data_IF_770708112951
#
_entry.id   IF_770708112951
#
_cell.length_a   1.000
_cell.length_b   1.000
_cell.length_c   1.000
_cell.angle_alpha   90.00
_cell.angle_beta   90.00
_cell.angle_gamma   90.00
#
_symmetry.space_group_name_H-M   'P 1'
#
loop_
_entity.id
_entity.type
_entity.pdbx_description
1 polymer ?
#
# COMPACT_ATOMS: atom_id res chain seq x y z
N UNK A 1 6.34 6.70 11.67
CA UNK A 1 6.80 5.26 11.07
C UNK A 1 7.97 5.54 9.64
N UNK A 2 7.94 6.61 8.84
CA UNK A 2 8.42 6.65 8.20
C UNK A 2 9.91 6.87 9.17
N UNK A 3 9.98 7.54 10.19
CA UNK A 3 11.67 7.28 11.15
C UNK A 3 12.16 6.04 11.11
N UNK A 4 11.26 4.99 11.65
CA UNK A 4 11.58 3.95 11.95
C UNK A 4 12.20 3.06 9.98
N UNK A 5 11.25 3.59 9.16
CA UNK A 5 11.55 2.77 7.81
C UNK A 5 13.02 3.25 7.54
N UNK A 6 13.17 4.71 7.65
CA UNK A 6 14.20 5.45 7.49
C UNK A 6 15.42 5.27 7.71
N UNK A 7 15.79 4.91 9.30
CA UNK A 7 16.51 4.30 10.44
C UNK A 7 16.77 2.63 10.15
N UNK A 8 16.22 2.05 9.30
CA UNK A 8 16.32 0.83 8.87
C UNK A 8 17.09 0.78 7.37
N UNK A 9 17.06 1.67 6.35
CA UNK A 9 17.22 2.21 5.40
C UNK A 9 18.31 2.48 5.33
N UNK A 10 18.83 3.84 6.46
CA UNK A 10 20.48 4.15 6.47
C UNK A 10 21.05 2.89 6.84
N UNK A 11 20.56 2.18 8.02
CA UNK A 11 21.32 0.60 8.59
C UNK A 11 21.97 -0.17 7.05
N UNK A 12 20.39 -0.24 6.89
CA UNK A 12 20.85 -1.50 5.34
C UNK A 12 22.31 -0.56 4.15
N UNK A 13 21.79 0.81 3.92
CA UNK A 13 23.27 1.58 3.02
C UNK A 13 24.22 1.65 3.53
N UNK A 14 24.26 1.61 4.85
CA UNK A 14 25.85 1.43 5.58
C UNK A 14 27.11 0.63 5.16
N UNK A 15 26.02 -0.95 4.75
CA UNK A 15 26.48 -1.96 4.28
C UNK A 15 27.35 -1.50 3.45
N UNK A 16 27.27 -0.88 2.90
CA UNK A 16 27.60 -1.07 1.41
C UNK A 16 27.16 -2.08 -0.06
N UNK A 17 26.35 -2.56 0.35
CA UNK A 17 25.45 -3.68 -0.93
C UNK A 17 24.49 -3.40 -1.49
N UNK A 18 23.98 -2.00 -0.99
CA UNK A 18 23.05 -1.52 -1.75
C UNK A 18 22.85 -0.15 -2.50
N UNK A 19 22.21 -0.34 -3.86
CA UNK A 19 22.57 1.56 -4.60
C UNK A 19 21.44 2.23 -4.09
N UNK A 20 22.04 3.09 -3.32
CA UNK A 20 20.72 3.94 -2.79
C UNK A 20 19.95 4.58 -3.96
N UNK A 21 19.72 4.33 -5.13
CA UNK A 21 19.03 4.95 -6.34
C UNK A 21 18.12 3.84 -6.97
N UNK A 22 18.21 2.80 -6.12
CA UNK A 22 17.34 1.78 -6.73
C UNK A 22 16.64 0.91 -5.49
N UNK A 23 16.20 2.00 -4.53
CA UNK A 23 15.66 0.78 -3.25
C UNK A 23 14.07 1.21 -3.79
N UNK A 24 13.13 0.25 -3.45
CA UNK A 24 11.65 0.24 -3.67
C UNK A 24 11.09 -0.30 -2.52
N UNK A 25 9.67 0.48 -2.32
CA UNK A 25 9.03 0.12 -1.06
C UNK A 25 8.07 -0.31 -1.34
N UNK A 26 8.04 -1.60 -1.08
CA UNK A 26 6.63 -2.34 -1.21
C UNK A 26 6.05 -3.26 0.07
N UNK A 27 4.56 -2.93 0.05
CA UNK A 27 3.73 -2.94 1.18
C UNK A 27 2.46 -4.38 0.30
N UNK A 28 1.69 -4.84 1.15
CA UNK A 28 0.78 -5.59 0.97
C UNK A 28 -0.14 -5.65 2.56
N UNK A 29 -1.75 -5.53 2.73
CA UNK A 29 -2.26 -5.20 3.28
C UNK A 29 -2.23 -4.07 4.19
N UNK A 30 -1.80 -3.99 5.68
CA UNK A 30 -1.62 -3.06 6.26
C UNK A 30 -0.04 -2.35 5.74
N UNK A 31 0.76 -3.37 4.84
CA UNK A 31 1.85 -2.88 4.43
C UNK A 31 1.51 -1.91 3.15
N UNK A 32 0.56 -1.60 2.75
CA UNK A 32 0.66 -0.93 1.58
C UNK A 32 -0.27 0.23 1.89
N UNK A 33 -1.10 0.61 3.19
CA UNK A 33 -1.09 2.02 3.60
C UNK A 33 -0.11 2.36 4.18
N UNK A 34 1.25 1.65 5.23
CA UNK A 34 2.13 2.19 5.39
C UNK A 34 3.13 2.51 4.47
N UNK A 35 3.70 1.83 3.26
CA UNK A 35 4.16 2.11 2.18
C UNK A 35 3.92 3.43 1.30
N UNK A 36 2.57 3.62 1.51
CA UNK A 36 1.98 4.80 0.74
C UNK A 36 1.78 6.15 2.07
N UNK A 37 2.03 6.09 2.98
CA UNK A 37 1.95 6.67 3.98
C UNK A 37 3.69 7.24 4.14
N UNK A 38 4.47 6.41 4.15
CA UNK A 38 5.83 6.59 4.15
C UNK A 38 6.08 7.32 2.97
N UNK A 39 6.22 6.72 1.87
CA UNK A 39 5.69 7.69 0.85
C UNK A 39 6.13 9.22 0.46
N UNK A 40 4.70 9.85 0.75
CA UNK A 40 4.62 10.70 0.68
C UNK A 40 5.63 11.71 2.39
N UNK A 41 5.84 10.81 2.83
CA UNK A 41 6.93 11.78 3.65
C UNK A 41 8.47 11.35 3.56
N UNK A 42 8.78 10.72 2.47
CA UNK A 42 10.04 10.56 2.04
C UNK A 42 10.19 9.98 0.92
N UNK A 43 10.95 10.55 0.48
CA UNK A 43 11.66 10.57 -1.47
C UNK A 43 12.96 9.53 -1.68
N UNK A 44 13.20 8.55 -0.57
CA UNK A 44 14.05 7.98 -0.62
C UNK A 44 14.35 6.56 -1.50
N UNK A 45 12.72 6.73 -1.90
CA UNK A 45 12.52 5.39 -3.10
C UNK A 45 12.52 5.48 -4.08
N UNK A 46 12.81 4.45 -5.05
CA UNK A 46 13.03 4.47 -6.63
C UNK A 46 11.67 4.36 -6.91
N UNK A 47 10.94 3.57 -6.24
CA UNK A 47 9.51 3.37 -6.76
C UNK A 47 8.61 2.74 -5.14
N UNK A 48 7.87 2.92 -5.33
CA UNK A 48 6.32 2.54 -4.71
C UNK A 48 5.60 1.16 -5.13
N UNK A 49 5.32 0.38 -4.12
CA UNK A 49 4.22 -0.77 -4.35
C UNK A 49 3.58 -0.96 -3.26
N UNK A 50 2.14 -0.74 -3.77
CA UNK A 50 0.69 -0.97 -2.91
C UNK A 50 -0.22 -2.10 -3.50
N UNK A 51 -0.46 -3.24 -2.50
CA UNK A 51 -1.00 -4.04 -2.57
C UNK A 51 -2.33 -4.91 -1.46
N UNK A 52 -3.12 -4.87 -2.05
CA UNK A 52 -4.55 -5.20 -1.67
C UNK A 52 -4.53 -4.32 -0.02
N UNK A 53 -4.55 -3.06 0.10
CA UNK A 53 -5.33 -2.28 1.08
C UNK A 53 -5.99 -1.39 1.57
N UNK A 54 -5.53 -0.78 2.20
CA UNK A 54 -6.79 0.83 2.44
C UNK A 54 -5.74 2.22 2.12
N UNK A 55 -6.50 3.31 1.87
CA UNK A 55 -5.66 4.54 1.45
C UNK A 55 -6.12 5.63 2.54
N UNK A 56 -7.66 5.39 2.81
CA UNK A 56 -8.53 6.67 2.96
C UNK A 56 -9.13 5.84 4.47
N UNK A 57 -8.33 6.43 5.68
CA UNK A 57 -9.15 5.62 7.17
C UNK A 57 -10.01 6.00 7.25
N UNK A 58 -10.60 7.10 7.05
CA UNK A 58 -12.04 7.97 7.30
C UNK A 58 -13.09 6.46 6.11
N UNK A 59 -12.84 6.73 5.21
CA UNK A 59 -13.88 5.99 3.91
C UNK A 59 -13.68 4.25 4.93
N UNK A 60 -12.60 4.03 5.38
CA UNK A 60 -11.98 2.76 5.79
C UNK A 60 -12.93 2.64 7.21
N UNK A 61 -13.26 3.40 8.07
CA UNK A 61 -13.51 3.35 9.25
C UNK A 61 -14.82 3.32 9.11
N UNK A 62 -15.79 3.79 7.95
CA UNK A 62 -17.23 3.91 7.82
C UNK A 62 -17.56 2.95 6.59
N UNK A 63 -17.03 2.46 6.02
CA UNK A 63 -17.24 1.73 5.31
C UNK A 63 -17.36 -0.19 5.38
N UNK A 64 -18.19 -0.51 4.57
CA UNK A 64 -18.41 -1.70 5.27
C UNK A 64 -17.19 -2.70 4.28
N UNK A 65 -17.00 -4.02 4.87
CA UNK A 65 -16.01 -5.09 3.71
C UNK A 65 -16.38 -4.86 2.82
N UNK A 66 -15.52 -5.20 1.45
CA UNK A 66 -16.38 -5.19 0.42
C UNK A 66 -17.07 -6.84 0.02
N UNK A 67 -16.83 -7.53 0.25
CA UNK A 67 -17.32 -9.22 -0.17
C UNK A 67 -18.64 -9.76 0.53
N UNK A 68 -19.11 -8.90 1.71
CA UNK A 68 -20.51 -9.85 2.30
C UNK A 68 -22.07 -9.16 2.09
N UNK A 69 -22.23 -10.36 2.04
CA UNK A 69 -24.12 -10.38 1.30
C UNK A 69 -24.94 -9.54 1.90
N UNK A 70 -24.98 -9.56 3.68
CA UNK A 70 -25.64 -9.23 4.60
C UNK A 70 -24.30 -8.25 5.54
N UNK A 71 -25.32 -6.86 6.05
CA UNK A 71 -24.42 -6.29 7.05
C UNK A 71 -25.08 -5.76 8.04
N UNK A 72 -25.24 -6.73 8.96
CA UNK A 72 -25.79 -6.75 10.43
C UNK A 72 -25.24 -7.16 11.79
N UNK A 73 -25.09 -6.37 12.75
CA UNK A 73 -24.40 -6.06 13.98
C UNK A 73 -24.62 -7.77 14.32
N UNK A 74 -25.37 -8.51 14.30
CA UNK A 74 -24.73 -10.05 14.85
C UNK A 74 -23.74 -10.53 14.06
N UNK A 75 -23.71 -10.41 12.95
CA UNK A 75 -22.63 -10.60 11.38
C UNK A 75 -21.40 -10.11 11.39
N UNK A 76 -21.45 -8.48 11.90
CA UNK A 76 -20.25 -7.66 11.68
C UNK A 76 -20.44 -7.32 13.40
N UNK A 77 -19.55 -8.30 14.11
CA UNK A 77 -18.94 -7.38 15.27
C UNK A 77 -18.56 -5.91 15.07
N UNK A 78 -19.15 -4.94 15.77
CA UNK A 78 -18.29 -3.62 15.74
C UNK A 78 -16.91 -3.59 15.74
N UNK A 79 -15.84 -4.93 14.82
CA UNK A 79 -14.85 -5.22 15.74
C UNK A 79 -13.41 -5.72 14.54
N UNK A 80 -13.97 -4.97 13.11
CA UNK A 80 -13.59 -5.51 12.34
C UNK A 80 -11.92 -5.07 12.25
N UNK A 81 -12.05 -3.56 12.23
CA UNK A 81 -10.93 -3.17 12.69
C UNK A 81 -10.48 -2.06 13.76
N UNK A 82 -9.93 -1.74 15.08
CA UNK A 82 -10.55 -0.92 15.97
C UNK A 82 -9.43 -0.08 15.68
N UNK A 83 -9.50 0.82 14.86
CA UNK A 83 -8.86 2.21 15.21
C UNK A 83 -8.54 2.77 16.82
N UNK A 84 -10.00 2.82 17.20
CA UNK A 84 -9.87 3.17 18.78
C UNK A 84 -9.31 2.41 19.70
N UNK A 85 -8.70 1.23 19.35
CA UNK A 85 -7.56 0.55 20.01
C UNK A 85 -6.44 1.09 20.57
N UNK A 86 -5.78 1.04 21.40
CA UNK A 86 -4.64 1.39 22.28
C UNK A 86 -3.18 1.63 21.15
N UNK A 87 -3.16 3.10 20.99
CA UNK A 87 -1.89 3.45 19.96
C UNK A 87 -0.61 2.77 20.03
N UNK A 88 -0.19 1.76 18.42
CA UNK A 88 0.42 0.80 18.69
C UNK A 88 0.18 -0.47 19.27
N UNK A 89 -0.52 -0.66 19.34
CA UNK A 89 -1.63 -2.21 18.93
C UNK A 89 -1.76 -1.86 17.65
N UNK A 90 -2.72 -3.68 17.06
CA UNK A 90 -2.06 -4.08 15.30
C UNK A 90 -2.43 -2.48 14.26
N UNK A 91 -3.82 -2.33 14.88
CA UNK A 91 -4.23 -1.02 14.13
C UNK A 91 -4.45 0.30 15.04
N UNK A 92 -3.99 0.41 16.25
CA UNK A 92 -4.75 1.21 17.07
C UNK A 92 -4.34 2.19 16.65
N UNK A 93 -5.05 3.91 16.84
CA UNK A 93 -5.09 5.50 16.43
C UNK A 93 -5.00 5.42 17.88
N UNK A 94 -6.02 5.04 18.43
CA UNK A 94 -6.83 5.41 19.84
C UNK A 94 -7.78 6.56 20.01
N UNK A 95 -8.11 6.72 18.72
CA UNK A 95 -9.25 7.63 18.74
C UNK A 95 -10.10 7.50 17.70
N UNK A 96 -11.17 8.07 17.74
CA UNK A 96 -12.82 7.57 16.68
C UNK A 96 -12.49 9.51 15.86
N UNK A 97 -12.73 9.03 14.48
CA UNK A 97 -12.89 10.06 13.47
C UNK A 97 -14.04 10.69 14.27
N UNK A 98 -14.83 10.49 15.19
CA UNK A 98 -15.50 11.75 15.92
C UNK A 98 -15.09 12.38 16.74
N UNK A 99 -14.05 11.86 17.67
CA UNK A 99 -13.30 12.36 18.47
C UNK A 99 -11.79 13.71 18.00
N UNK A 100 -10.88 12.98 16.89
CA UNK A 100 -10.11 13.62 16.19
C UNK A 100 -10.42 13.15 14.92
N UNK A 101 -10.89 13.87 13.79
CA UNK A 101 -11.04 13.81 12.61
C UNK A 101 -10.11 14.37 11.90
N UNK A 102 -8.72 15.08 12.21
CA UNK A 102 -7.61 15.44 12.10
C UNK A 102 -6.67 14.46 12.26
N UNK A 103 -6.64 13.56 12.72
CA UNK A 103 -5.65 11.90 13.22
C UNK A 103 -5.82 11.35 11.76
N UNK A 104 -7.35 11.13 11.44
CA UNK A 104 -7.98 10.59 10.18
C UNK A 104 -7.11 11.01 9.02
N UNK A 105 -7.42 12.10 8.90
CA UNK A 105 -7.10 13.09 7.71
C UNK A 105 -5.31 12.91 7.41
N UNK A 106 -4.77 13.56 8.46
CA UNK A 106 -3.06 13.32 8.07
C UNK A 106 -2.61 11.88 8.06
N UNK A 107 -3.82 10.77 8.52
CA UNK A 107 -3.12 9.81 8.39
C UNK A 107 -3.16 8.84 7.10
N UNK A 108 -3.80 9.58 6.55
CA UNK A 108 -4.87 8.42 4.92
C UNK A 108 -3.60 9.10 3.84
N UNK A 109 -2.97 8.56 3.47
CA UNK A 109 -2.16 8.00 2.01
C UNK A 109 -3.33 8.63 0.70
N UNK A 110 -4.59 8.50 0.72
CA UNK A 110 -5.07 9.41 -0.66
C UNK A 110 -5.14 11.02 0.03
N UNK A 111 -5.27 11.44 0.66
CA UNK A 111 -5.04 12.96 1.18
C UNK A 111 -4.02 13.17 1.07
N UNK A 112 -2.43 12.41 1.07
CA UNK A 112 -1.48 12.89 1.28
C UNK A 112 -0.79 12.46 -0.44
N UNK A 113 -1.18 12.23 -1.62
CA UNK A 113 -1.31 11.84 -2.73
C UNK A 113 -0.31 12.64 -3.70
N UNK A 114 -0.43 14.18 -3.07
CA UNK A 114 0.64 14.74 -3.95
C UNK A 114 1.87 15.41 -3.32
N UNK A 115 1.89 14.76 -2.39
CA UNK A 115 3.22 14.55 -1.29
C UNK A 115 4.21 13.47 -1.66
N UNK A 116 3.74 13.09 -2.80
CA UNK A 116 4.29 11.14 -3.42
C UNK A 116 4.96 11.34 -4.55
N UNK A 117 6.09 11.43 -4.38
CA UNK A 117 6.52 11.54 -5.47
C UNK A 117 7.48 10.90 -6.60
N UNK A 118 7.58 9.52 -5.79
CA UNK A 118 8.53 8.06 -6.77
C UNK A 118 6.97 7.48 -7.38
N UNK A 119 7.53 6.89 -8.47
CA UNK A 119 6.43 6.69 -9.25
C UNK A 119 5.50 5.21 -8.51
N UNK A 120 4.36 5.11 -8.69
CA UNK A 120 3.60 4.02 -7.73
C UNK A 120 2.85 3.16 -8.67
N UNK A 121 3.35 1.26 -8.30
CA UNK A 121 2.03 0.97 -8.34
C UNK A 121 1.23 0.17 -7.61
N UNK A 122 0.07 0.35 -8.05
CA UNK A 122 -1.19 0.25 -6.75
C UNK A 122 -2.20 -1.76 -7.74
N UNK A 123 -2.37 -2.24 -6.47
CA UNK A 123 -2.66 -3.67 -7.22
C UNK A 123 -3.76 -4.05 -6.42
N UNK A 124 -4.96 -4.11 -6.72
CA UNK A 124 -6.29 -4.74 -6.01
C UNK A 124 -7.24 -5.71 -6.21
N UNK A 125 -7.36 -6.90 -5.37
CA UNK A 125 -9.16 -7.90 -5.84
C UNK A 125 -9.57 -7.31 -5.52
N UNK A 126 -10.55 -7.83 -6.27
CA UNK A 126 -12.22 -7.06 -6.26
C UNK A 126 -12.66 -8.13 -5.00
N UNK A 127 -12.31 -9.18 -4.80
CA UNK A 127 -12.89 -10.52 -3.88
C UNK A 127 -12.14 -10.07 -2.39
N UNK A 128 -11.47 -9.00 -2.18
CA UNK A 128 -10.95 -8.76 -1.29
C UNK A 128 -12.00 -7.86 -0.23
N UNK A 129 -11.85 -8.47 1.55
CA UNK A 129 -11.98 -7.61 2.62
C UNK A 129 -11.97 -6.40 2.56
N UNK A 130 -11.08 -5.64 2.01
CA UNK A 130 -10.67 -4.49 1.82
C UNK A 130 -11.48 -4.03 0.48
N UNK A 131 -12.11 -2.72 0.82
CA UNK A 131 -12.67 -2.21 -0.47
C UNK A 131 -12.21 -2.23 -1.55
N UNK A 132 -11.98 -2.20 -2.97
CA UNK A 132 -10.95 -2.03 -4.23
C UNK A 132 -11.68 -0.36 -4.32
N UNK A 133 -12.42 0.39 -3.55
CA UNK A 133 -12.59 1.60 -3.67
C UNK A 133 -11.63 2.31 -3.31
N UNK A 134 -11.03 2.24 -2.15
CA UNK A 134 -9.80 2.37 -1.29
C UNK A 134 -8.88 2.40 -2.75
N UNK A 135 -8.54 2.04 -3.48
CA UNK A 135 -7.19 2.26 -4.15
C UNK A 135 -7.60 2.86 -5.53
N UNK A 136 -9.31 2.74 -5.70
CA UNK A 136 -9.70 3.29 -7.04
C UNK A 136 -9.33 5.16 -6.67
N UNK A 137 -10.13 5.11 -5.14
CA UNK A 137 -9.60 6.73 -4.46
C UNK A 137 -8.27 6.85 -4.27
N UNK A 138 -7.10 6.10 -4.33
CA UNK A 138 -5.86 6.46 -4.13
C UNK A 138 -5.23 6.55 -5.96
N UNK A 139 -5.89 5.94 -6.28
CA UNK A 139 -5.29 5.63 -8.09
C UNK A 139 -5.83 6.75 -8.51
N UNK A 140 -7.20 7.67 -8.49
CA UNK A 140 -7.83 8.94 -8.61
C UNK A 140 -7.15 9.95 -8.07
N UNK A 141 -6.47 9.92 -6.64
CA UNK A 141 -5.99 11.45 -5.85
C UNK A 141 -4.33 11.38 -6.45
N UNK A 142 -3.93 10.22 -6.98
CA UNK A 142 -2.17 10.52 -7.73
C UNK A 142 -2.29 11.06 -9.04
N UNK A 143 -3.38 10.95 -9.69
CA UNK A 143 -3.70 11.16 -11.28
C UNK A 143 -3.90 12.50 -11.11
N UNK A 144 -5.20 12.98 -10.02
CA UNK A 144 -5.17 14.69 -10.04
C UNK A 144 -4.37 15.21 -9.48
N UNK A 145 -3.31 14.72 -9.05
CA UNK A 145 -1.79 15.22 -8.53
C UNK A 145 -1.13 15.38 -9.44
N UNK A 146 -1.43 14.73 -10.73
CA UNK A 146 -0.58 14.79 -12.12
C UNK A 146 1.00 13.60 -11.07
N UNK A 147 0.10 13.15 -10.44
CA UNK A 147 1.41 11.60 -9.94
C UNK A 147 1.54 10.50 -11.10
N UNK A 148 2.87 9.80 -10.95
CA UNK A 148 3.08 8.62 -12.24
C UNK A 148 2.50 7.66 -11.32
N UNK A 149 1.32 7.27 -11.72
CA UNK A 149 0.89 6.03 -11.07
C UNK A 149 0.02 5.25 -12.30
N UNK A 150 0.07 3.69 -11.82
CA UNK A 150 -0.44 2.20 -12.45
C UNK A 150 -1.35 1.60 -11.43
N UNK A 151 -2.33 1.15 -11.52
CA UNK A 151 -3.29 0.70 -11.13
C UNK A 151 -3.50 -1.12 -12.11
N UNK A 152 -3.60 -1.94 -11.42
CA UNK A 152 -3.79 -3.19 -12.21
C UNK A 152 -5.19 -3.67 -10.88
N UNK A 153 -5.99 -4.23 -11.39
CA UNK A 153 -7.44 -4.68 -11.05
C UNK A 153 -7.03 -6.23 -10.78
N UNK A 154 -7.41 -7.46 -10.14
CA UNK A 154 -7.34 -8.86 -10.27
C UNK A 154 -9.56 -9.06 -9.72
N UNK A 155 -9.77 -10.18 -10.53
CA UNK A 155 -11.07 -9.97 -10.95
C UNK A 155 -10.98 -11.86 -10.48
N UNK A 156 -12.20 -12.32 -9.37
CA UNK A 156 -12.31 -13.53 -8.96
C UNK A 156 -11.19 -13.94 -7.93
N UNK A 157 -10.88 -12.55 -7.45
CA UNK A 157 -9.80 -12.98 -6.52
C UNK A 157 -9.07 -12.12 -4.81
N UNK A 158 -9.36 -12.80 -4.00
CA UNK A 158 -9.55 -12.66 -2.29
C UNK A 158 -8.28 -11.70 -2.04
N UNK A 159 -7.91 -11.38 -0.84
CA UNK A 159 -6.86 -10.63 -0.13
C UNK A 159 -5.74 -11.20 -0.74
N UNK A 160 -5.34 -11.48 -2.05
CA UNK A 160 -4.13 -11.77 -2.53
C UNK A 160 -4.82 -12.56 -4.12
N UNK A 161 -4.19 -12.81 -4.96
CA UNK A 161 -4.34 -13.51 -6.30
C UNK A 161 -3.70 -14.56 -6.05
N UNK A 162 -4.76 -15.79 -5.84
CA UNK A 162 -4.82 -17.48 -5.89
C UNK A 162 -4.52 -17.82 -6.63
N UNK A 163 -5.47 -17.61 -8.05
CA UNK A 163 -5.25 -18.43 -9.37
C UNK A 163 -3.36 -18.57 -10.18
N UNK A 164 -3.13 -19.80 -10.63
CA UNK A 164 -2.12 -19.77 -11.16
C UNK A 164 -1.43 -18.26 -12.20
N UNK A 165 -2.92 -17.94 -13.09
CA UNK A 165 -2.78 -16.95 -13.64
C UNK A 165 -2.63 -15.68 -13.59
N UNK A 166 -3.34 -15.22 -12.58
CA UNK A 166 -3.51 -14.27 -11.76
C UNK A 166 -2.19 -13.71 -11.47
N UNK A 167 -1.34 -14.81 -10.40
CA UNK A 167 -0.34 -14.80 -9.95
C UNK A 167 0.97 -14.70 -11.02
N UNK A 168 1.22 -15.32 -11.95
CA UNK A 168 2.07 -15.11 -12.66
C UNK A 168 1.53 -13.49 -13.47
N UNK A 169 0.62 -13.32 -13.86
CA UNK A 169 0.55 -11.70 -14.16
C UNK A 169 0.52 -10.77 -13.28
N UNK A 170 0.38 -10.70 -12.12
CA UNK A 170 0.61 -9.90 -10.94
C UNK A 170 2.35 -10.01 -10.86
N UNK A 171 3.27 -10.71 -10.76
CA UNK A 171 4.75 -10.92 -11.38
C UNK A 171 5.41 -10.26 -11.89
N UNK A 172 4.95 -10.86 -13.31
CA UNK A 172 5.29 -10.22 -14.92
C UNK A 172 4.92 -8.70 -14.97
N UNK A 173 3.83 -8.27 -14.26
CA UNK A 173 3.70 -6.40 -14.35
C UNK A 173 4.19 -6.08 -13.15
N UNK A 174 4.73 -6.59 -12.45
CA UNK A 174 5.31 -5.77 -11.21
C UNK A 174 7.17 -5.92 -11.80
N UNK A 175 7.56 -6.78 -12.07
CA UNK A 175 8.84 -6.64 -12.86
C UNK A 175 8.91 -5.78 -14.26
N UNK A 176 7.76 -6.20 -15.35
CA UNK A 176 7.63 -4.75 -16.62
C UNK A 176 7.85 -3.03 -15.04
N UNK A 177 6.98 -3.30 -14.20
CA UNK A 177 7.07 -1.69 -13.91
C UNK A 177 8.34 -1.25 -13.44
N UNK A 178 9.60 -2.20 -12.38
CA UNK A 178 10.27 -2.03 -12.22
C UNK A 178 11.66 -1.80 -13.21
N UNK A 179 10.93 -2.75 -14.31
CA UNK A 179 12.26 -2.42 -15.66
C UNK A 179 12.54 -1.43 -16.08
N UNK A 180 10.83 -0.70 -16.35
CA UNK A 180 10.66 0.27 -17.14
C UNK A 180 11.12 1.29 -16.28
N UNK A 181 11.24 1.44 -15.36
CA UNK A 181 12.28 2.25 -14.11
C UNK A 181 13.48 2.56 -14.02
N UNK A 182 14.09 0.87 -14.41
CA UNK A 182 15.43 1.23 -14.41
C UNK A 182 16.13 0.31 -13.31
N UNK A 183 15.18 0.24 -12.27
CA UNK A 183 15.41 -0.44 -10.71
C UNK A 183 15.23 -1.46 -10.64
N UNK A 184 14.86 -2.31 -11.61
CA UNK A 184 14.75 -4.13 -11.28
C UNK A 184 16.42 -4.41 -11.58
N UNK A 185 16.05 -5.44 -10.41
CA UNK A 185 17.73 -6.36 -9.88
C UNK A 185 18.21 -6.78 -11.44
N UNK A 186 19.93 -6.41 -11.47
CA UNK A 186 20.60 -6.92 -13.02
C UNK A 186 20.96 -8.32 -12.60
N UNK A 187 20.47 -9.18 -12.74
CA UNK A 187 21.14 -10.39 -12.68
C UNK A 187 22.13 -10.85 -13.62
N UNK A 188 23.50 -10.51 -13.22
CA UNK A 188 24.57 -10.91 -14.43
C UNK A 188 24.71 -12.64 -13.98
N UNK A 189 24.00 -13.19 -14.98
CA UNK A 189 24.61 -14.94 -15.03
C UNK A 189 25.98 -15.06 -14.71
N UNK A 190 26.11 -15.51 -13.45
CA UNK A 190 27.60 -15.99 -13.47
C UNK A 190 27.42 -17.23 -14.03
N UNK A 191 28.49 -17.15 -15.17
CA UNK A 191 28.66 -18.45 -16.06
C UNK A 191 29.54 -19.34 -14.60
N UNK A 192 28.72 -20.26 -14.92
CA UNK A 192 29.46 -21.68 -14.28
C UNK A 192 30.67 -21.72 -14.30
N UNK A 193 31.73 -21.99 -13.89
CA UNK A 193 33.26 -22.09 -14.06
C UNK A 193 33.35 -23.70 -14.12
#
# INVERSE_FOLDING_TARGET
MDEAVDAGLDAILATGHVNPNKIVLSGFSQGAVSALYVAAHSDRFAAIIARNGWADLTSHYFGPPGIYSILAPDYFGSEFIRYEAQAGSEFGIGRTPFEDPEIFYRNSPVLLASDINAPVLLMHSDMDSFSMDQFDEMYSALLRAGKDARYVRYWGEGHGPSSPANIRDMWERLDDFLEELGVAPTFTEEQPS
#
